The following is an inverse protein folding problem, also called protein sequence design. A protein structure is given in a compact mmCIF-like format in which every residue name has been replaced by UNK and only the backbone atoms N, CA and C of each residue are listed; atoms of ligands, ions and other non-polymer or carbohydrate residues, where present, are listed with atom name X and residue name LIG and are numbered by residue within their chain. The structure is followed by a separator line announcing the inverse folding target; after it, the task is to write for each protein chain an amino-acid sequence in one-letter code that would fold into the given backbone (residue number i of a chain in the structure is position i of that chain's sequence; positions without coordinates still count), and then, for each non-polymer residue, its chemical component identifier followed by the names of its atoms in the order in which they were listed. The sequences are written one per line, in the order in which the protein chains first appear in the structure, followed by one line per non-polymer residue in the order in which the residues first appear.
data_IF_667452816239
#
_entry.id   IF_667452816239
#
_cell.length_a   1.000
_cell.length_b   1.000
_cell.length_c   1.000
_cell.angle_alpha   90.00
_cell.angle_beta   90.00
_cell.angle_gamma   90.00
#
_symmetry.space_group_name_H-M   'P 1'
#
loop_
_entity.id
_entity.type
_entity.pdbx_description
1 polymer ?
#
# COMPACT_ATOMS: atom_id res chain seq x y z
N UNK A 1 9.72 11.90 8.37
CA UNK A 1 9.98 12.50 6.84
C UNK A 1 9.90 10.69 6.21
N UNK A 2 11.17 9.52 6.89
CA UNK A 2 11.53 8.69 6.69
C UNK A 2 10.46 7.98 6.68
N UNK A 3 9.58 7.59 7.59
CA UNK A 3 8.57 6.81 7.06
C UNK A 3 7.30 6.80 6.15
N UNK A 4 7.14 8.17 6.15
CA UNK A 4 5.98 8.51 4.51
C UNK A 4 7.10 7.92 3.62
N UNK A 5 8.57 8.51 3.20
CA UNK A 5 9.22 7.78 2.20
C UNK A 5 9.55 6.60 1.96
N UNK A 6 9.26 5.59 2.97
CA UNK A 6 9.12 4.32 2.59
C UNK A 6 8.07 3.45 2.69
N UNK A 7 6.78 4.42 3.21
CA UNK A 7 5.31 3.67 3.07
C UNK A 7 4.41 4.08 2.11
N UNK A 8 5.03 5.66 1.21
CA UNK A 8 4.14 6.01 0.42
C UNK A 8 3.16 5.39 -0.88
N UNK A 9 3.84 4.28 -1.25
CA UNK A 9 3.68 3.62 -2.18
C UNK A 9 2.60 2.26 -1.64
N UNK A 10 2.56 1.32 -0.49
CA UNK A 10 1.62 0.83 0.37
C UNK A 10 0.41 1.48 0.63
N UNK A 11 0.31 2.56 1.44
CA UNK A 11 -0.33 3.86 1.51
C UNK A 11 -1.35 4.05 0.13
N UNK A 12 -0.62 4.72 -0.89
CA UNK A 12 -1.43 5.46 -2.20
C UNK A 12 -2.34 3.96 -2.95
N UNK A 13 -1.73 2.67 -2.60
CA UNK A 13 -2.26 1.40 -3.41
C UNK A 13 -3.60 0.78 -2.59
N UNK A 14 -3.27 0.65 -1.05
CA UNK A 14 -4.34 0.50 -0.37
C UNK A 14 -5.52 1.56 -0.45
N UNK A 15 -4.89 2.75 -0.61
CA UNK A 15 -5.96 4.04 -0.79
C UNK A 15 -6.99 3.67 -2.12
N UNK A 16 -5.73 3.04 -3.39
CA UNK A 16 -6.83 3.14 -4.24
C UNK A 16 -7.58 1.32 -4.07
N UNK A 17 -7.17 0.92 -3.66
CA UNK A 17 -8.54 -0.62 -3.04
C UNK A 17 -9.43 -0.36 -2.29
N UNK A 18 -9.41 0.18 -1.52
CA UNK A 18 -10.35 1.10 -0.56
C UNK A 18 -11.41 1.96 -1.97
N UNK A 19 -10.83 2.91 -2.51
CA UNK A 19 -11.69 3.86 -3.38
C UNK A 19 -12.49 2.84 -4.54
N UNK A 20 -11.83 1.69 -5.14
CA UNK A 20 -12.07 0.67 -5.81
C UNK A 20 -13.48 -0.26 -5.42
N UNK A 21 -13.12 -0.68 -4.28
CA UNK A 21 -14.37 -1.71 -3.41
C UNK A 21 -15.62 -0.23 -3.01
N UNK A 22 -15.49 1.04 -2.83
CA UNK A 22 -16.53 2.20 -2.71
C UNK A 22 -17.04 2.47 -3.73
N UNK A 23 -16.81 2.84 -4.82
CA UNK A 23 -17.13 3.62 -5.68
C UNK A 23 -17.42 2.50 -6.86
N UNK A 24 -16.98 1.45 -7.13
CA UNK A 24 -17.22 0.36 -8.40
C UNK A 24 -17.25 -1.28 -7.66
N UNK A 25 -17.48 -1.08 -6.54
CA UNK A 25 -17.52 -2.73 -6.19
C UNK A 25 -16.17 -3.60 -6.82
N UNK A 26 -14.84 -3.03 -6.84
CA UNK A 26 -13.61 -3.84 -7.10
C UNK A 26 -13.79 -4.24 -8.70
N UNK A 27 -14.44 -4.03 -9.38
CA UNK A 27 -14.48 -4.06 -10.79
C UNK A 27 -13.72 -3.69 -11.90
N UNK A 28 -13.18 -2.28 -11.38
CA UNK A 28 -12.16 -1.45 -12.08
C UNK A 28 -11.10 -0.72 -10.79
N UNK A 29 -10.15 -0.11 -11.40
CA UNK A 29 -9.24 0.83 -10.33
C UNK A 29 -9.97 1.90 -10.49
N UNK A 30 -10.60 2.62 -9.64
CA UNK A 30 -10.53 3.57 -9.43
C UNK A 30 -9.85 4.84 -8.66
N UNK A 31 -8.72 5.14 -9.51
CA UNK A 31 -7.59 6.11 -9.46
C UNK A 31 -8.38 7.80 -9.19
N UNK A 32 -9.51 7.88 -9.38
CA UNK A 32 -10.02 9.33 -9.42
C UNK A 32 -11.16 9.49 -9.84
N UNK A 33 -12.13 10.62 -9.93
CA UNK A 33 -13.04 10.44 -10.28
C UNK A 33 -13.33 10.33 -11.95
N UNK A 34 -12.52 11.25 -12.27
CA UNK A 34 -11.97 11.61 -13.56
C UNK A 34 -11.05 10.79 -14.44
N UNK A 35 -10.64 9.49 -13.49
CA UNK A 35 -9.43 8.81 -13.95
C UNK A 35 -9.69 7.32 -13.36
N UNK A 36 -10.78 6.32 -13.81
CA UNK A 36 -11.01 5.16 -13.64
C UNK A 36 -10.30 4.39 -14.83
N UNK A 37 -10.07 3.18 -14.45
CA UNK A 37 -9.54 2.17 -15.61
C UNK A 37 -10.02 1.08 -15.18
N UNK A 38 -10.75 0.56 -16.23
CA UNK A 38 -11.14 -0.76 -16.93
C UNK A 38 -9.74 -1.43 -17.99
N UNK A 39 -10.37 -2.61 -17.67
CA UNK A 39 -9.69 -3.43 -18.46
C UNK A 39 -9.04 -2.96 -19.88
N UNK A 40 -9.40 -2.26 -20.83
CA UNK A 40 -9.32 -1.30 -21.67
C UNK A 40 -8.10 -0.57 -21.63
N UNK A 41 -8.36 0.50 -20.34
CA UNK A 41 -7.12 1.14 -20.33
C UNK A 41 -6.10 0.71 -19.30
N UNK A 42 -6.30 -0.42 -18.82
CA UNK A 42 -5.50 -1.28 -17.93
C UNK A 42 -4.14 -2.43 -18.98
N UNK A 43 -5.26 -2.02 -20.30
CA UNK A 43 -4.08 -2.71 -21.32
C UNK A 43 -3.10 -1.86 -21.78
N UNK A 44 -3.88 -0.74 -22.03
CA UNK A 44 -2.88 0.33 -22.87
C UNK A 44 -2.30 1.05 -22.11
N UNK A 45 -2.10 1.10 -20.80
CA UNK A 45 -1.37 1.50 -19.60
C UNK A 45 0.28 1.16 -19.23
N UNK A 46 0.82 0.07 -20.55
CA UNK A 46 1.75 -0.65 -19.82
C UNK A 46 1.99 -1.57 -18.66
N UNK A 47 0.97 -1.52 -17.47
CA UNK A 47 0.78 -1.79 -16.63
C UNK A 47 -0.54 -3.09 -15.93
N UNK A 48 -0.25 -3.48 -17.22
CA UNK A 48 -1.76 -4.37 -16.93
C UNK A 48 -1.51 -5.63 -16.23
N UNK A 49 0.03 -6.06 -15.81
CA UNK A 49 -0.29 -7.08 -14.55
C UNK A 49 -0.36 -6.24 -13.10
N UNK A 50 -0.02 -4.90 -13.31
CA UNK A 50 0.03 -4.12 -11.78
C UNK A 50 -1.28 -4.15 -11.41
N UNK A 51 -1.88 -3.36 -12.40
CA UNK A 51 -3.45 -3.45 -12.43
C UNK A 51 -4.32 -4.50 -11.78
N UNK A 52 -4.19 -5.84 -12.67
CA UNK A 52 -4.89 -7.01 -12.12
C UNK A 52 -4.36 -7.12 -10.83
N UNK A 53 -3.05 -7.00 -10.48
CA UNK A 53 -3.14 -7.53 -9.02
C UNK A 53 -3.00 -6.36 -8.08
N UNK A 54 -3.85 -5.21 -8.17
CA UNK A 54 -4.20 -4.46 -7.72
C UNK A 54 -5.66 -4.79 -7.39
N UNK A 55 -6.34 -4.68 -8.82
CA UNK A 55 -7.95 -4.60 -9.12
C UNK A 55 -8.02 -6.35 -7.82
N UNK A 56 -7.35 -7.42 -7.82
CA UNK A 56 -7.27 -8.47 -6.86
C UNK A 56 -7.52 -8.22 -5.38
N UNK A 57 -6.60 -7.53 -5.15
CA UNK A 57 -6.39 -6.57 -3.85
C UNK A 57 -7.92 -6.19 -3.10
N UNK A 58 -8.02 -5.19 -4.31
CA UNK A 58 -9.71 -4.44 -4.09
C UNK A 58 -10.77 -5.70 -3.75
N UNK A 59 -10.72 -6.45 -4.55
CA UNK A 59 -11.41 -7.52 -4.18
C UNK A 59 -11.42 -8.24 -2.89
N UNK A 60 -10.50 -8.24 -2.77
CA UNK A 60 -10.31 -8.83 -1.20
C UNK A 60 -10.92 -8.08 -0.07
N UNK A 61 -11.08 -7.00 -0.09
CA UNK A 61 -12.20 -6.03 0.49
C UNK A 61 -13.54 -6.16 0.51
N UNK A 62 -13.77 -6.15 -0.91
CA UNK A 62 -15.65 -6.99 -0.87
C UNK A 62 -15.84 -8.52 -0.08
N UNK A 63 -14.92 -9.00 -0.35
CA UNK A 63 -14.97 -10.03 0.21
C UNK A 63 -14.65 -10.22 1.86
N UNK A 64 -13.72 -9.70 2.51
CA UNK A 64 -13.83 -9.14 4.08
C UNK A 64 -14.58 -8.28 4.50
N UNK A 65 -15.72 -7.42 3.56
CA UNK A 65 -16.80 -6.40 3.89
C UNK A 65 -16.03 -5.52 4.88
N UNK A 66 -14.85 -5.08 4.31
CA UNK A 66 -14.02 -3.99 5.18
C UNK A 66 -14.59 -2.69 5.65
N UNK A 67 -15.08 -2.51 6.71
CA UNK A 67 -15.36 -1.10 7.48
C UNK A 67 -14.59 -0.33 7.09
N UNK A 68 -15.28 1.24 7.37
CA UNK A 68 -14.25 2.14 6.66
C UNK A 68 -13.14 2.72 8.10
N UNK A 69 -13.76 2.36 9.37
CA UNK A 69 -13.10 2.63 10.18
C UNK A 69 -11.83 1.42 10.28
N UNK A 70 -12.09 0.54 9.89
CA UNK A 70 -11.28 -1.11 9.88
C UNK A 70 -10.10 -0.51 8.64
N UNK A 71 -10.47 0.43 7.62
CA UNK A 71 -9.76 0.78 6.72
C UNK A 71 -8.64 2.15 7.19
N UNK A 72 -8.86 3.11 8.08
CA UNK A 72 -8.65 4.11 7.90
C UNK A 72 -7.25 3.72 9.32
N UNK A 73 -7.87 2.49 10.21
CA UNK A 73 -6.97 1.67 10.95
C UNK A 73 -5.48 1.02 10.43
N UNK A 74 -6.18 -0.04 9.20
CA UNK A 74 -5.08 -0.38 8.50
C UNK A 74 -4.25 0.26 7.85
N UNK A 75 -4.61 1.92 7.54
CA UNK A 75 -4.21 2.35 6.52
C UNK A 75 -2.95 3.10 7.64
N UNK A 76 -3.33 3.16 8.34
CA UNK A 76 -2.04 3.87 9.86
C UNK A 76 -1.42 2.65 9.44
N UNK A 77 -1.79 1.69 10.01
CA UNK A 77 -0.66 0.48 10.37
C UNK A 77 0.38 0.39 9.04
N UNK A 78 -0.24 0.90 7.96
CA UNK A 78 0.48 0.25 6.85
C UNK A 78 1.67 1.86 6.58
N UNK A 79 1.24 2.41 6.97
CA UNK A 79 2.33 3.74 7.51
C UNK A 79 3.59 3.05 8.40
N UNK A 80 2.72 2.24 8.89
CA UNK A 80 4.46 2.21 10.00
C UNK A 80 4.82 0.71 9.85
N UNK A 81 4.83 0.28 8.00
CA UNK A 81 4.81 -1.36 7.79
C UNK A 81 6.40 -1.31 7.53
N UNK A 82 6.97 -0.36 7.43
CA UNK A 82 8.30 -0.24 6.20
C UNK A 82 9.26 0.54 7.68
N UNK A 83 10.32 -0.01 7.81
CA UNK A 83 11.62 0.61 8.61
C UNK A 83 13.05 0.62 7.72
N UNK A 84 13.90 1.39 7.95
CA UNK A 84 15.42 1.31 7.89
C UNK A 84 16.24 0.07 8.45
N UNK A 85 16.96 -0.41 7.73
CA UNK A 85 17.64 -1.47 8.25
C UNK A 85 18.31 -1.11 9.50
N UNK A 86 19.02 0.27 9.32
CA UNK A 86 19.84 0.92 10.99
C UNK A 86 18.78 1.38 11.70
N UNK A 87 17.54 1.09 11.64
CA UNK A 87 16.72 1.27 12.57
C UNK A 87 16.33 3.18 12.49
N UNK A 88 15.07 3.42 13.44
CA UNK A 88 14.77 4.88 13.44
C UNK A 88 15.61 5.60 14.89
N UNK A 89 15.81 6.71 15.00
CA UNK A 89 16.97 7.65 16.12
C UNK A 89 15.59 7.66 17.18
N UNK A 90 14.45 7.44 16.53
CA UNK A 90 13.53 7.37 18.34
C UNK A 90 12.53 6.12 17.86
N UNK A 91 12.94 4.70 18.01
CA UNK A 91 12.80 3.63 17.44
C UNK A 91 11.70 3.05 18.53
N UNK A 92 12.19 3.23 19.90
CA UNK A 92 10.94 2.95 20.86
C UNK A 92 9.73 3.84 20.74
N UNK A 93 9.61 5.04 20.28
CA UNK A 93 8.36 5.76 19.75
C UNK A 93 7.43 5.17 19.03
N UNK A 94 8.50 5.07 17.72
CA UNK A 94 7.74 4.42 16.58
C UNK A 94 6.72 2.81 16.74
N UNK A 95 7.18 2.17 18.12
CA UNK A 95 7.16 0.99 18.16
C UNK A 95 5.64 1.10 19.24
N UNK A 96 5.92 2.01 19.88
CA UNK A 96 4.74 2.31 20.85
C UNK A 96 3.65 2.99 19.77
N UNK A 97 3.41 3.50 19.18
CA UNK A 97 2.87 4.40 18.13
C UNK A 97 2.42 3.12 17.05
N UNK A 98 3.17 2.45 16.68
CA UNK A 98 2.33 1.43 16.10
C UNK A 98 1.58 0.00 16.93
N UNK A 99 2.05 -0.05 17.59
CA UNK A 99 1.26 -0.96 19.13
C UNK A 99 -0.17 -0.27 19.46
N UNK A 100 0.08 0.97 19.21
CA UNK A 100 -1.33 2.00 19.46
C UNK A 100 -2.42 1.52 18.84
N UNK A 101 -2.22 1.56 16.98
CA UNK A 101 -2.52 1.48 16.10
C UNK A 101 -3.09 -0.01 15.92
N UNK A 102 -2.38 -0.82 16.58
CA UNK A 102 -2.30 -2.78 16.66
C UNK A 102 -4.14 -2.82 17.46
N UNK A 103 -3.41 -2.12 19.06
CA UNK A 103 -4.31 -2.28 19.93
C UNK A 103 -6.20 -1.84 19.60
N UNK A 104 -6.14 -0.56 18.51
CA UNK A 104 -6.95 0.23 18.28
C UNK A 104 -8.04 -1.12 16.95
N UNK A 105 -7.29 -1.62 15.77
CA UNK A 105 -7.48 -2.36 15.29
C UNK A 105 -8.41 -3.75 16.12
N UNK A 106 -7.72 -4.33 17.03
CA UNK A 106 -8.18 -5.23 17.86
C UNK A 106 -9.72 -4.60 18.67
N UNK A 107 -9.69 -3.05 18.66
CA UNK A 107 -11.01 -2.53 20.12
C UNK A 107 -11.83 -2.39 18.75
N UNK A 108 -11.87 -1.70 17.67
CA UNK A 108 -12.75 -1.92 16.20
C UNK A 108 -13.08 -2.89 16.35
N UNK A 109 -12.56 -4.54 15.93
CA UNK A 109 -13.39 -5.58 15.67
C UNK A 109 -14.04 -5.93 16.78
N UNK A 110 -13.55 -5.91 18.26
CA UNK A 110 -14.58 -6.52 19.26
C UNK A 110 -15.59 -5.54 19.54
N UNK A 111 -15.70 -4.26 19.03
CA UNK A 111 -16.37 -3.24 19.75
C UNK A 111 -17.83 -3.50 17.85
N UNK A 112 -17.24 -4.07 17.40
CA UNK A 112 -18.50 -4.67 15.73
C UNK A 112 -18.65 -5.56 15.76
N UNK A 113 -18.27 -6.91 16.36
CA UNK A 113 -18.50 -8.52 16.69
C UNK A 113 -18.62 -8.84 18.02
N UNK A 114 -19.29 -9.90 18.18
CA UNK A 114 -19.19 -10.66 19.23
C UNK A 114 -18.55 -11.72 19.17
N UNK A 115 -18.42 -12.27 17.97
CA UNK A 115 -17.75 -13.40 17.45
C UNK A 115 -16.62 -13.66 16.31
N UNK A 116 -15.50 -14.83 16.10
CA UNK A 116 -14.65 -15.04 15.71
C UNK A 116 -14.18 -13.19 15.69
N UNK A 117 -13.43 -12.69 16.34
CA UNK A 117 -12.50 -11.50 16.51
C UNK A 117 -11.36 -12.14 15.79
N UNK A 118 -10.45 -13.08 16.62
CA UNK A 118 -9.18 -13.43 16.29
C UNK A 118 -9.25 -13.69 15.20
N UNK A 119 -10.00 -14.61 14.46
CA UNK A 119 -10.17 -14.79 12.58
C UNK A 119 -10.64 -13.77 12.15
N UNK A 120 -11.34 -12.26 12.59
CA UNK A 120 -10.80 -11.10 11.30
C UNK A 120 -9.56 -11.10 11.25
N UNK A 121 -8.83 -9.94 12.69
CA UNK A 121 -7.80 -9.71 13.17
C UNK A 121 -6.48 -10.43 12.47
N UNK A 122 -6.57 -11.97 12.02
CA UNK A 122 -6.13 -12.45 11.08
C UNK A 122 -5.88 -12.27 10.06
N UNK A 123 -7.35 -12.35 9.42
CA UNK A 123 -7.89 -11.48 8.01
C UNK A 123 -7.47 -10.34 7.83
N UNK A 124 -7.56 -9.36 8.63
CA UNK A 124 -7.09 -8.00 8.22
C UNK A 124 -5.35 -8.37 7.97
N UNK A 125 -4.75 -8.70 8.62
CA UNK A 125 -3.19 -8.69 9.03
C UNK A 125 -2.84 -9.56 7.78
N UNK A 126 -3.20 -10.49 7.54
CA UNK A 126 -3.17 -11.07 6.02
C UNK A 126 -2.97 -9.93 5.07
N UNK A 127 -4.05 -9.32 5.05
CA UNK A 127 -4.50 -8.76 3.85
C UNK A 127 -3.07 -7.37 3.81
N UNK A 128 -2.67 -7.17 4.88
CA UNK A 128 -1.98 -6.09 5.05
C UNK A 128 -0.39 -6.38 4.13
N UNK A 129 -0.40 -7.64 5.16
CA UNK A 129 0.99 -8.48 4.32
C UNK A 129 1.14 -8.94 3.17
N UNK A 130 -0.18 -9.11 2.44
CA UNK A 130 -0.42 -9.02 0.83
C UNK A 130 -0.16 -8.13 0.18
N UNK A 131 0.08 -6.97 0.89
CA UNK A 131 0.09 -5.86 -0.48
C UNK A 131 1.74 -5.72 -0.25
N UNK A 132 2.50 -6.42 0.26
CA UNK A 132 4.52 -6.24 0.25
C UNK A 132 4.54 -6.92 -0.79
N UNK A 133 4.45 -7.44 -1.41
CA UNK A 133 4.91 -8.42 -2.93
C UNK A 133 4.19 -7.68 -3.92
N UNK A 134 2.90 -7.03 -3.73
CA UNK A 134 2.33 -5.99 -4.84
C UNK A 134 3.41 -4.38 -5.06
N UNK A 135 3.73 -3.58 -3.40
CA UNK A 135 3.88 -2.50 -3.77
C UNK A 135 5.89 -3.14 -4.28
N UNK A 136 6.58 -4.16 -3.86
CA UNK A 136 7.64 -4.39 -4.23
C UNK A 136 7.93 -4.54 -5.60
N UNK A 137 7.10 -4.82 -6.67
CA UNK A 137 6.99 -4.94 -7.70
C UNK A 137 6.52 -3.52 -7.99
N UNK A 138 5.84 -2.75 -7.87
CA UNK A 138 5.48 -1.50 -8.19
C UNK A 138 6.45 -0.08 -8.45
N UNK A 139 7.30 -0.62 -6.87
CA UNK A 139 8.77 0.17 -6.66
C UNK A 139 9.47 0.13 -7.95
N UNK A 140 10.01 -1.23 -8.32
CA UNK A 140 10.38 -2.00 -9.54
C UNK A 140 10.48 -1.40 -10.51
N UNK A 141 8.73 -1.54 -11.36
CA UNK A 141 8.40 -0.95 -12.25
C UNK A 141 8.61 0.67 -12.30
N UNK A 142 8.39 1.09 -11.02
CA UNK A 142 8.44 3.08 -11.06
C UNK A 142 9.93 3.25 -11.23
N UNK A 143 10.86 3.01 -10.93
CA UNK A 143 12.13 3.07 -10.80
C UNK A 143 12.56 2.82 -11.97
N UNK A 144 12.44 1.92 -13.06
CA UNK A 144 12.79 1.32 -14.00
C UNK A 144 11.96 2.33 -14.97
N UNK A 145 11.26 2.53 -15.16
CA UNK A 145 10.35 3.94 -16.03
C UNK A 145 10.74 5.21 -15.64
N UNK A 146 11.49 5.59 -14.33
CA UNK A 146 11.89 6.87 -14.37
C UNK A 146 13.54 6.68 -14.64
N UNK A 147 14.19 5.71 -14.65
CA UNK A 147 15.57 5.37 -15.44
C UNK A 147 15.95 6.13 -16.56
N UNK A 148 14.43 5.00 -17.48
CA UNK A 148 13.98 5.07 -18.74
C UNK A 148 13.50 6.52 -19.11
N UNK A 149 12.84 7.68 -18.34
CA UNK A 149 12.57 8.87 -18.51
C UNK A 149 13.54 9.76 -18.61
N UNK A 150 14.30 9.34 -18.25
CA UNK A 150 15.71 10.35 -17.94
C UNK A 150 16.73 10.07 -18.95
N UNK A 151 16.81 9.31 -19.97
CA UNK A 151 17.61 8.39 -21.09
C UNK A 151 17.41 8.45 -22.21
N UNK A 152 15.56 8.87 -22.46
CA UNK A 152 14.97 8.64 -23.69
C UNK A 152 14.37 9.64 -23.65
N UNK A 153 13.34 10.13 -24.91
CA UNK A 153 12.81 11.07 -24.96
C UNK A 153 11.33 10.04 -24.51
N UNK A 154 11.21 9.91 -23.72
CA UNK A 154 9.62 9.11 -23.30
C UNK A 154 8.98 10.00 -22.93
N UNK A 155 7.66 10.24 -23.25
CA UNK A 155 6.68 11.20 -22.87
C UNK A 155 5.98 11.13 -21.28
N UNK A 156 6.84 10.05 -20.43
CA UNK A 156 6.71 10.15 -19.49
C UNK A 156 7.27 11.11 -18.25
N UNK A 157 6.40 12.29 -17.51
CA UNK A 157 6.92 13.21 -16.52
C UNK A 157 6.34 12.99 -15.26
N UNK A 158 7.75 13.05 -14.19
CA UNK A 158 6.84 12.83 -12.85
C UNK A 158 7.06 13.95 -12.35
N UNK A 159 6.04 14.29 -10.92
CA UNK A 159 5.89 15.50 -10.51
C UNK A 159 7.44 15.77 -9.51
N UNK A 160 7.83 16.85 -9.35
CA UNK A 160 9.27 16.70 -8.09
C UNK A 160 9.18 16.01 -7.11
N UNK A 161 8.14 16.00 -6.13
CA UNK A 161 8.37 15.11 -4.59
C UNK A 161 8.49 13.74 -5.32
N UNK A 162 7.65 13.15 -6.32
CA UNK A 162 7.65 12.05 -6.65
C UNK A 162 8.90 11.34 -7.15
N UNK A 163 9.87 12.31 -7.88
CA UNK A 163 10.79 12.03 -8.36
C UNK A 163 11.90 11.89 -7.60
N UNK A 164 12.20 12.98 -6.14
CA UNK A 164 12.74 12.91 -5.07
C UNK A 164 12.54 11.54 -4.51
N UNK A 165 11.22 10.90 -4.32
CA UNK A 165 11.11 9.80 -3.49
C UNK A 165 11.60 8.69 -4.45
N UNK A 166 11.21 8.71 -5.80
CA UNK A 166 11.84 7.79 -6.93
C UNK A 166 13.39 7.64 -6.49
N UNK A 167 14.16 9.06 -6.88
CA UNK A 167 15.64 8.72 -7.16
C UNK A 167 16.15 8.75 -5.62
N UNK A 168 15.90 8.57 -4.21
CA UNK A 168 16.82 8.47 -3.23
C UNK A 168 16.32 7.55 -2.65
N UNK A 169 14.85 7.33 -2.41
CA UNK A 169 14.11 5.99 -1.26
C UNK A 169 13.86 4.73 -2.16
N UNK A 170 13.65 4.98 -3.35
CA UNK A 170 13.35 3.41 -4.41
C UNK A 170 14.12 3.00 -4.40
N UNK A 171 15.39 3.13 -4.77
CA UNK A 171 16.90 2.15 -4.62
C UNK A 171 17.37 1.36 -3.40
N UNK A 172 17.01 2.63 -2.54
CA UNK A 172 17.19 1.67 -0.94
C UNK A 172 16.53 0.82 -0.22
N UNK A 173 15.17 1.20 -0.93
CA UNK A 173 14.29 0.20 -0.47
C UNK A 173 14.57 -1.56 -1.44
N UNK A 174 14.88 -1.27 -2.84
CA UNK A 174 15.30 -2.38 -3.57
C UNK A 174 16.34 -3.22 -3.44
N UNK A 175 17.34 -2.25 -2.64
CA UNK A 175 18.92 -2.65 -2.17
C UNK A 175 18.52 -3.52 -1.29
N UNK A 176 17.25 -3.48 -0.66
CA UNK A 176 17.57 -4.57 1.05
C UNK A 176 17.50 -3.46 2.25
N UNK A 177 18.07 -1.97 2.13
CA UNK A 177 18.08 -0.89 3.27
C UNK A 177 16.88 -1.05 3.72
N UNK A 178 15.50 -1.01 3.52
CA UNK A 178 14.52 -0.87 4.30
C UNK A 178 13.98 -2.38 4.07
N UNK A 179 12.91 -2.99 5.69
CA UNK A 179 12.56 -3.81 5.43
C UNK A 179 11.08 -3.84 5.96
N UNK A 180 10.24 -5.11 5.62
CA UNK A 180 9.00 -4.76 6.11
C UNK A 180 8.40 -5.21 7.18
N UNK A 181 7.96 -4.62 7.86
CA UNK A 181 7.29 -5.52 8.94
C UNK A 181 6.07 -5.98 8.83
N UNK A 182 6.31 -7.17 8.75
CA UNK A 182 4.92 -8.42 8.28
C UNK A 182 4.35 -8.19 9.80
N UNK A 183 3.14 -8.96 9.88
CA UNK A 183 2.03 -9.59 11.52
C UNK A 183 2.70 -10.94 11.15
N UNK A 184 3.26 -11.85 10.08
CA UNK A 184 3.12 -13.00 9.71
C UNK A 184 4.40 -13.57 9.15
N UNK A 185 4.82 -14.14 9.72
CA UNK A 185 6.25 -14.89 9.19
C UNK A 185 5.61 -16.23 8.42
#
# INVERSE_FOLDING_TARGET
MTVIQHAWMGVMVFALGWRSYKNVNARMLYFAPDLVFNDRRMRVSSMYEHCVRMRHMSQEFVLLQITHQEFLCMKALLLFSMIPVEGLKNQKYFDDLRMTYINELDRLINCSRKTNCAQRFFQLTRLMDSLQPIVKKLHQFTFDLFVQAQSLPTKVSFPEMISEIISVHVPRILAGMAKPILFHN
#
